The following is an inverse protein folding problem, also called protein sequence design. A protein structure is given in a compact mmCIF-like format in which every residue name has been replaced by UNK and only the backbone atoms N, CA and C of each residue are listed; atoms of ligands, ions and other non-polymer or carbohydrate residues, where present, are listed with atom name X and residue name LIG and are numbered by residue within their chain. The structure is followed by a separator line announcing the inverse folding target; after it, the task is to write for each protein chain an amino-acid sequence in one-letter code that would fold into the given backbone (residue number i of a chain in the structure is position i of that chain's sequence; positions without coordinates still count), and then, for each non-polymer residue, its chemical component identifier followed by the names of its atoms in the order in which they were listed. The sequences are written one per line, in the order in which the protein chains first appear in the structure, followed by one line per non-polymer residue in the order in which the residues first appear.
data_IF_538239334249
#
_entry.id   IF_538239334249
#
_cell.length_a   1.000
_cell.length_b   1.000
_cell.length_c   1.000
_cell.angle_alpha   90.00
_cell.angle_beta   90.00
_cell.angle_gamma   90.00
#
_symmetry.space_group_name_H-M   'P 1'
#
loop_
_entity.id
_entity.type
_entity.pdbx_description
1 polymer ?
#
# COMPACT_ATOMS: atom_id res chain seq x y z
N UNK A 1 -11.98 -1.65 28.47
CA UNK A 1 -11.36 -2.24 27.49
C UNK A 1 -10.88 -1.69 27.03
N UNK A 2 -9.02 -2.35 26.39
CA UNK A 2 -8.86 -1.57 25.78
C UNK A 2 -9.34 -2.17 24.18
N UNK A 3 -9.96 -1.22 23.15
CA UNK A 3 -9.92 -1.48 21.90
C UNK A 3 -8.92 -2.14 21.46
N UNK A 4 -8.62 -3.33 21.33
CA UNK A 4 -6.81 -3.38 20.39
C UNK A 4 -6.85 -2.95 18.92
N UNK A 5 -6.01 -2.41 18.65
CA UNK A 5 -5.32 -2.22 17.39
C UNK A 5 -4.80 -3.18 16.09
N UNK A 6 -5.85 -3.89 15.89
CA UNK A 6 -5.43 -5.16 14.82
C UNK A 6 -5.43 -5.12 13.71
N UNK A 7 -4.76 -5.44 12.65
CA UNK A 7 -4.92 -5.23 11.01
C UNK A 7 -5.60 -6.83 10.95
N UNK A 8 -6.79 -6.56 9.88
CA UNK A 8 -7.90 -7.40 9.83
C UNK A 8 -7.18 -8.46 8.25
N UNK A 9 -7.00 -7.28 7.60
CA UNK A 9 -6.60 -7.75 6.01
C UNK A 9 -6.20 -6.17 5.65
N UNK A 10 -5.11 -6.45 4.79
CA UNK A 10 -4.40 -5.17 4.11
C UNK A 10 -3.76 -5.53 2.35
N UNK A 11 -4.40 -5.46 1.30
CA UNK A 11 -4.52 -5.98 -0.03
C UNK A 11 -4.23 -5.10 -1.28
N UNK A 12 -3.99 -5.30 -2.15
CA UNK A 12 -4.23 -4.76 -3.52
C UNK A 12 -5.25 -5.29 -4.63
N UNK A 13 -5.94 -4.43 -5.49
CA UNK A 13 -6.77 -5.02 -6.55
C UNK A 13 -6.03 -6.41 -7.13
N UNK A 14 -4.74 -6.28 -7.82
CA UNK A 14 -4.20 -7.40 -8.63
C UNK A 14 -3.25 -7.55 -7.81
N UNK A 15 -2.13 -8.58 -7.59
CA UNK A 15 -0.81 -8.85 -7.63
C UNK A 15 0.20 -8.16 -8.71
N UNK A 16 0.14 -8.25 -9.78
CA UNK A 16 0.65 -7.79 -11.25
C UNK A 16 -0.46 -6.49 -12.03
N UNK A 17 0.87 -5.88 -11.99
CA UNK A 17 0.35 -4.46 -12.84
C UNK A 17 1.27 -4.10 -14.14
N UNK A 18 0.64 -3.63 -15.00
CA UNK A 18 1.17 -3.31 -15.87
C UNK A 18 1.52 -1.75 -16.74
N UNK A 19 2.95 -1.11 -16.62
CA UNK A 19 3.21 0.22 -16.61
C UNK A 19 1.85 0.66 -18.39
N UNK A 20 1.37 1.83 -17.94
CA UNK A 20 0.22 2.37 -18.89
C UNK A 20 1.08 3.55 -19.43
N UNK A 21 1.52 3.76 -20.47
CA UNK A 21 2.64 4.56 -20.97
C UNK A 21 3.25 5.09 -19.44
N UNK A 22 2.58 6.14 -18.38
CA UNK A 22 3.56 7.03 -17.50
C UNK A 22 3.28 6.61 -16.00
N UNK A 23 2.29 5.81 -16.22
CA UNK A 23 1.59 5.58 -14.75
C UNK A 23 0.94 4.19 -14.58
N UNK A 24 0.99 3.71 -13.23
CA UNK A 24 0.16 2.88 -13.00
C UNK A 24 -0.61 3.22 -12.26
N UNK A 25 -2.17 2.78 -11.53
CA UNK A 25 -2.68 3.38 -10.17
C UNK A 25 -2.69 1.81 -9.75
N UNK A 26 -2.62 2.02 -8.31
CA UNK A 26 -2.42 -0.05 -7.35
C UNK A 26 -3.53 0.76 -6.72
N UNK A 27 -5.06 0.20 -6.96
CA UNK A 27 -5.30 -0.20 -5.46
C UNK A 27 -5.13 -0.85 -4.61
N UNK A 28 -5.79 -0.19 -3.59
CA UNK A 28 -5.47 -0.59 -1.76
C UNK A 28 -6.33 -0.77 -0.55
N UNK A 29 -6.75 -2.02 -0.11
CA UNK A 29 -7.70 -2.24 0.60
C UNK A 29 -7.63 -2.34 2.04
N UNK A 30 -7.86 -2.55 3.44
CA UNK A 30 -7.23 -2.40 4.02
C UNK A 30 -8.66 -2.29 5.37
N UNK A 31 -8.30 -3.00 5.91
CA UNK A 31 -9.53 -3.29 6.79
C UNK A 31 -8.56 -3.38 8.50
N UNK A 32 -9.57 -2.47 9.50
CA UNK A 32 -8.47 -2.71 10.84
C UNK A 32 -9.36 -2.97 12.04
N UNK A 33 -9.46 -3.58 13.08
CA UNK A 33 -10.08 -3.58 14.70
C UNK A 33 -9.31 -2.36 15.09
N UNK A 34 -10.03 -0.78 15.55
CA UNK A 34 -9.78 -0.27 15.87
C UNK A 34 -10.84 0.60 17.07
N UNK A 35 -12.03 0.31 16.54
CA UNK A 35 -13.02 1.55 17.08
C UNK A 35 -13.38 2.77 17.09
N UNK A 36 -12.65 3.54 16.46
CA UNK A 36 -12.31 4.78 15.69
C UNK A 36 -11.91 5.21 14.45
N UNK A 37 -11.70 5.50 13.66
CA UNK A 37 -11.75 6.90 12.30
C UNK A 37 -10.21 7.25 12.67
N UNK A 38 -9.71 7.76 11.47
CA UNK A 38 -8.34 7.84 11.69
C UNK A 38 -7.35 8.01 10.30
N UNK A 39 -6.30 8.53 10.47
CA UNK A 39 -5.16 8.62 9.02
C UNK A 39 -5.02 7.49 9.23
N UNK A 40 -4.34 6.62 7.83
CA UNK A 40 -3.66 5.37 7.52
C UNK A 40 -2.69 6.04 7.02
N UNK A 41 -1.34 6.04 7.23
CA UNK A 41 -0.47 6.32 6.60
C UNK A 41 0.19 5.07 5.60
N UNK A 42 0.28 5.09 4.00
CA UNK A 42 0.67 3.92 3.34
C UNK A 42 1.89 3.96 2.62
N UNK A 43 2.93 3.35 3.11
CA UNK A 43 3.62 3.44 2.61
C UNK A 43 4.39 2.27 1.45
N UNK A 44 4.61 2.50 0.32
CA UNK A 44 5.29 2.65 -0.85
C UNK A 44 6.56 2.20 -0.77
N UNK A 45 7.68 0.87 -1.47
CA UNK A 45 8.76 0.57 -0.90
C UNK A 45 9.11 -0.19 -2.77
N UNK A 46 10.23 -0.17 -3.02
CA UNK A 46 10.77 -0.42 -4.28
C UNK A 46 11.92 0.13 -5.29
N UNK A 47 12.35 -0.84 -6.39
CA UNK A 47 12.02 -2.00 -7.14
C UNK A 47 13.08 -2.84 -5.64
N UNK A 48 12.41 -3.74 -5.35
CA UNK A 48 13.07 -4.87 -4.41
C UNK A 48 13.68 -5.94 -5.24
N UNK A 49 15.04 -6.68 -4.48
CA UNK A 49 15.87 -7.35 -5.51
C UNK A 49 16.26 -7.19 -6.48
N UNK A 50 16.34 -5.94 -6.88
CA UNK A 50 17.04 -5.52 -8.00
C UNK A 50 18.69 -5.85 -7.89
N UNK A 51 19.57 -6.05 -8.67
CA UNK A 51 20.91 -6.27 -8.09
C UNK A 51 21.56 -5.10 -9.05
N UNK A 52 21.14 -3.95 -9.75
CA UNK A 52 21.70 -2.76 -9.62
C UNK A 52 21.74 -2.06 -8.40
N UNK A 53 23.21 -1.87 -8.06
CA UNK A 53 22.92 -0.74 -6.83
C UNK A 53 22.73 0.76 -7.49
N UNK A 54 22.11 1.20 -8.49
CA UNK A 54 21.24 2.32 -9.13
C UNK A 54 19.99 2.10 -8.37
N UNK A 55 19.54 1.62 -8.33
CA UNK A 55 18.01 0.89 -8.38
C UNK A 55 17.68 0.67 -6.68
N UNK A 56 18.14 1.37 -5.47
CA UNK A 56 17.88 1.10 -4.49
C UNK A 56 16.53 1.11 -4.07
N UNK A 57 15.62 0.55 -3.17
CA UNK A 57 14.51 0.83 -2.72
C UNK A 57 14.15 2.12 -2.77
N UNK A 58 13.83 2.71 -2.92
CA UNK A 58 13.44 4.00 -2.66
C UNK A 58 11.97 4.26 -1.85
N UNK A 59 11.35 5.16 -1.16
CA UNK A 59 10.07 5.08 -0.61
C UNK A 59 9.61 6.53 -0.71
N UNK A 60 8.53 6.39 -1.25
CA UNK A 60 7.90 8.06 -1.23
C UNK A 60 7.46 8.13 -0.04
N UNK A 61 6.76 9.63 0.43
CA UNK A 61 6.12 10.02 1.25
C UNK A 61 4.75 9.04 1.49
N UNK A 62 4.52 8.64 2.27
CA UNK A 62 3.29 7.61 3.29
C UNK A 62 2.41 8.73 2.57
N UNK A 63 1.03 7.77 1.47
CA UNK A 63 0.20 8.10 1.20
C UNK A 63 -1.17 7.95 1.76
N UNK A 64 -1.49 9.61 2.55
CA UNK A 64 -2.69 9.10 3.43
C UNK A 64 -3.48 9.02 3.02
N UNK A 65 -4.38 7.31 3.72
CA UNK A 65 -5.65 7.22 3.32
C UNK A 65 -6.61 7.57 4.38
N UNK A 66 -7.69 7.54 4.20
CA UNK A 66 -8.73 7.76 5.66
C UNK A 66 -9.26 6.28 6.34
N UNK A 67 -9.46 5.94 7.86
CA UNK A 67 -10.34 5.04 7.83
C UNK A 67 -11.78 5.44 8.31
N UNK A 68 -12.84 4.75 7.54
CA UNK A 68 -13.75 4.91 7.59
C UNK A 68 -14.81 3.31 8.55
N UNK A 69 -16.03 4.19 9.04
CA UNK A 69 -16.46 2.33 9.76
C UNK A 69 -17.18 1.87 8.66
N UNK A 70 -17.17 0.44 8.66
CA UNK A 70 -17.39 -0.63 7.90
C UNK A 70 -19.05 -1.23 8.60
N UNK A 71 -19.50 -1.94 7.95
CA UNK A 71 -20.84 -2.60 8.85
C UNK A 71 -20.25 -3.06 10.01
N UNK A 72 -19.40 -3.18 10.87
CA UNK A 72 -19.11 -3.51 11.83
C UNK A 72 -18.54 -2.02 12.61
N UNK A 73 -19.35 -1.99 13.54
CA UNK A 73 -18.80 -0.41 14.67
C UNK A 73 -17.31 -0.53 14.98
N UNK A 74 -16.61 -1.50 14.93
CA UNK A 74 -15.77 -1.60 15.42
C UNK A 74 -14.42 -2.40 14.64
N UNK A 75 -14.71 -1.56 13.32
CA UNK A 75 -13.75 -2.29 12.51
C UNK A 75 -14.13 -1.01 11.22
N UNK A 76 -12.87 -0.81 10.82
CA UNK A 76 -12.67 0.58 10.15
C UNK A 76 -12.03 -0.02 8.64
N UNK A 77 -12.68 0.45 7.69
CA UNK A 77 -12.45 0.16 6.17
C UNK A 77 -11.60 1.14 5.46
N UNK A 78 -10.69 1.10 4.51
CA UNK A 78 -10.68 2.07 3.33
C UNK A 78 -10.42 1.60 2.20
N UNK A 79 -9.96 2.18 1.05
CA UNK A 79 -9.67 2.10 0.36
C UNK A 79 -8.99 2.93 -0.37
N UNK A 80 -7.74 3.50 -1.15
CA UNK A 80 -7.20 4.28 -1.85
C UNK A 80 -6.65 3.48 -2.98
N UNK A 81 -6.41 4.99 -3.92
CA UNK A 81 -5.60 4.73 -5.21
C UNK A 81 -4.52 5.55 -5.08
N UNK A 82 -3.26 4.76 -5.06
CA UNK A 82 -1.63 4.89 -5.27
C UNK A 82 -1.38 5.18 -6.96
N UNK A 83 -0.48 6.61 -7.23
CA UNK A 83 -0.45 6.61 -8.72
C UNK A 83 1.08 6.64 -8.61
N UNK A 84 1.31 5.67 -9.16
CA UNK A 84 2.83 5.16 -9.27
C UNK A 84 3.26 5.97 -10.88
N UNK A 85 4.36 6.96 -10.83
CA UNK A 85 5.07 7.19 -11.92
C UNK A 85 6.27 6.94 -12.46
N UNK A 86 6.26 6.56 -13.67
CA UNK A 86 7.04 5.92 -14.24
C UNK A 86 8.31 6.78 -14.14
N UNK A 87 8.24 8.30 -14.12
CA UNK A 87 9.63 8.87 -13.56
C UNK A 87 10.08 8.72 -12.72
N UNK A 88 9.31 8.54 -11.62
CA UNK A 88 9.85 8.22 -9.78
C UNK A 88 10.39 6.87 -9.69
N UNK A 89 9.63 6.01 -10.38
CA UNK A 89 9.93 4.66 -10.60
C UNK A 89 10.10 3.93 -11.62
N UNK A 90 11.31 3.70 -12.20
CA UNK A 90 11.31 3.88 -13.69
C UNK A 90 11.43 2.42 -14.27
N UNK A 91 11.56 1.54 -13.16
CA UNK A 91 11.95 -0.14 -13.29
C UNK A 91 10.79 -1.18 -12.86
N UNK A 92 10.65 -1.78 -14.13
CA UNK A 92 9.92 -3.11 -13.23
C UNK A 92 10.48 -3.99 -12.76
N UNK A 93 9.50 -4.80 -11.88
CA UNK A 93 9.99 -5.62 -10.62
C UNK A 93 8.81 -5.28 -9.51
N UNK A 94 9.38 -5.94 -8.23
CA UNK A 94 8.60 -6.42 -7.12
C UNK A 94 9.00 -5.41 -6.31
N UNK A 95 7.41 -4.68 -5.76
CA UNK A 95 7.42 -3.43 -5.06
C UNK A 95 6.62 -3.95 -3.28
N UNK A 96 6.50 -3.26 -2.47
CA UNK A 96 6.38 -3.79 -1.05
C UNK A 96 5.38 -2.21 -1.08
N UNK A 97 4.09 -3.68 0.01
CA UNK A 97 2.87 -2.03 0.35
C UNK A 97 3.38 -2.51 1.88
N UNK A 98 3.40 -1.23 2.88
CA UNK A 98 2.81 -1.32 4.24
C UNK A 98 1.85 -0.45 4.47
N UNK A 99 0.80 -0.78 5.11
CA UNK A 99 -0.13 0.33 6.29
C UNK A 99 -0.06 0.46 7.69
N UNK A 100 0.45 1.51 7.82
CA UNK A 100 0.10 1.89 9.14
C UNK A 100 -0.97 2.78 9.86
N UNK A 101 -1.67 2.66 11.01
CA UNK A 101 -2.45 3.39 11.79
C UNK A 101 -2.03 3.47 13.39
N UNK A 102 -1.74 4.65 13.41
CA UNK A 102 -0.65 4.91 15.05
C UNK A 102 0.71 4.14 14.73
N UNK A 103 0.07 3.45 15.77
CA UNK A 103 1.60 2.85 15.97
C UNK A 103 1.61 1.77 15.20
N UNK A 104 0.75 1.26 14.96
CA UNK A 104 0.68 -0.90 14.37
C UNK A 104 0.67 -0.61 13.11
N UNK A 105 1.63 -1.80 12.55
CA UNK A 105 1.30 -1.76 11.18
C UNK A 105 0.98 -3.16 10.39
N UNK A 106 0.38 -2.93 9.49
CA UNK A 106 0.36 -4.24 8.38
C UNK A 106 1.16 -5.14 8.19
N UNK A 107 0.53 -6.31 8.04
CA UNK A 107 1.52 -7.33 6.98
C UNK A 107 1.91 -6.54 5.52
N UNK A 108 3.35 -6.79 5.55
CA UNK A 108 3.56 -6.58 4.16
C UNK A 108 3.05 -7.23 2.98
N UNK A 109 2.64 -6.37 1.66
CA UNK A 109 2.18 -6.90 0.88
C UNK A 109 3.06 -6.66 -0.31
N UNK A 110 3.15 -7.86 -1.36
CA UNK A 110 3.83 -7.73 -2.55
C UNK A 110 3.41 -7.45 -3.44
N UNK A 111 4.04 -6.87 -4.61
CA UNK A 111 3.22 -6.93 -6.26
C UNK A 111 4.24 -6.65 -6.96
N UNK A 112 4.07 -7.00 -8.39
CA UNK A 112 4.98 -6.69 -9.44
C UNK A 112 4.32 -5.40 -10.59
N UNK A 113 4.88 -5.19 -10.94
CA UNK A 113 4.96 -3.81 -12.16
C UNK A 113 6.05 -4.52 -13.41
N UNK A 114 5.38 -4.85 -13.98
CA UNK A 114 6.32 -5.17 -15.68
C UNK A 114 6.25 -3.87 -16.70
N UNK A 115 6.62 -3.89 -17.70
CA UNK A 115 6.43 -3.45 -19.23
C UNK A 115 5.65 -4.27 -20.24
N UNK A 116 5.23 -5.62 -20.10
CA UNK A 116 4.49 -5.90 -20.59
C UNK A 116 2.93 -6.62 -20.57
N UNK A 117 2.03 -5.85 -21.32
CA UNK A 117 1.05 -6.75 -21.26
C UNK A 117 0.39 -7.85 -22.46
#
# INVERSE_FOLDING_TARGET
MVNEVEWVYFETDTTNYYWQDKEISVTVYGTIRSGMDGPIDIILTGPIGDANPAHQPRSDRPVNAVLSRCEFPEVGCFKQVIRMQKSSWPYDGKYQLTAKYGGVESKPIWFYVDTNS
#
